data_IF_485820950811
#
_entry.id   IF_485820950811
#
_cell.length_a   1.000
_cell.length_b   1.000
_cell.length_c   1.000
_cell.angle_alpha   90.00
_cell.angle_beta   90.00
_cell.angle_gamma   90.00
#
_symmetry.space_group_name_H-M   'P 1'
#
loop_
_entity.id
_entity.type
_entity.pdbx_description
1 polymer ?
#
# COMPACT_ATOMS: atom_id res chain seq x y z
N UNK A 1 -11.30 6.02 -19.32
CA UNK A 1 -11.00 6.51 -17.62
C UNK A 1 -10.08 6.12 -17.77
N UNK A 2 -8.78 6.78 -16.93
CA UNK A 2 -7.38 6.00 -16.06
C UNK A 2 -7.29 5.21 -15.11
N UNK A 3 -7.21 4.40 -14.93
CA UNK A 3 -7.52 3.50 -13.55
C UNK A 3 -5.99 3.54 -12.78
N UNK A 4 -6.60 4.40 -11.72
CA UNK A 4 -5.71 4.73 -10.56
C UNK A 4 -5.32 3.46 -9.48
N UNK A 5 -4.60 3.45 -9.36
CA UNK A 5 -4.28 2.44 -8.58
C UNK A 5 -3.41 2.47 -7.34
N UNK A 6 -3.84 2.77 -6.20
CA UNK A 6 -3.20 3.03 -4.58
C UNK A 6 -2.21 1.83 -4.19
N UNK A 7 -0.99 2.42 -3.41
CA UNK A 7 0.03 1.78 -3.09
C UNK A 7 -0.26 1.94 -1.32
N UNK A 8 0.00 0.84 -0.57
CA UNK A 8 0.13 1.31 0.75
C UNK A 8 1.02 0.65 1.24
N UNK A 9 2.09 0.90 2.23
CA UNK A 9 2.78 0.10 2.93
C UNK A 9 3.26 0.59 4.64
N UNK A 10 3.57 -0.53 5.48
CA UNK A 10 3.84 -0.36 6.61
C UNK A 10 5.20 -1.22 7.20
N UNK A 11 5.68 -0.46 8.19
CA UNK A 11 7.11 -1.17 8.46
C UNK A 11 7.56 -2.63 8.83
N UNK A 12 6.24 -3.02 9.88
CA UNK A 12 6.27 -4.05 10.14
C UNK A 12 5.03 -4.97 10.04
N UNK A 13 4.60 -6.05 10.15
CA UNK A 13 3.51 -7.07 9.88
C UNK A 13 2.05 -6.86 11.15
N UNK A 14 2.75 -6.26 12.17
CA UNK A 14 1.73 -6.10 12.98
C UNK A 14 1.43 -4.84 13.33
N UNK A 15 1.73 -3.44 12.55
CA UNK A 15 1.39 -2.35 12.22
C UNK A 15 0.16 -2.26 11.91
N UNK A 16 -1.00 -1.69 12.46
CA UNK A 16 -2.68 -1.89 11.34
C UNK A 16 -2.84 -0.60 10.36
N UNK A 17 -2.88 -0.99 9.20
CA UNK A 17 -3.02 -0.46 8.18
C UNK A 17 -4.18 0.03 8.13
N UNK A 18 -5.63 -0.08 9.30
CA UNK A 18 -6.54 -0.04 8.57
C UNK A 18 -7.25 0.96 7.97
N UNK A 19 -6.98 1.64 8.42
CA UNK A 19 -7.36 3.59 8.61
C UNK A 19 -6.64 3.78 7.07
N UNK A 20 -5.25 3.89 6.97
CA UNK A 20 -5.01 4.08 5.39
C UNK A 20 -5.68 3.32 4.41
N UNK A 21 -5.57 1.71 4.43
CA UNK A 21 -6.87 1.25 3.36
C UNK A 21 -8.05 1.97 3.31
N UNK A 22 -8.88 2.09 4.06
CA UNK A 22 -10.52 2.41 4.10
C UNK A 22 -10.10 4.17 3.69
N UNK A 23 -9.20 5.05 3.71
CA UNK A 23 -8.81 6.25 3.28
C UNK A 23 -8.45 6.14 1.40
N UNK A 24 -7.66 5.10 1.08
CA UNK A 24 -7.23 5.07 -0.08
C UNK A 24 -8.15 4.21 -0.63
N UNK A 25 -8.62 3.12 -0.32
CA UNK A 25 -9.77 2.56 -1.67
C UNK A 25 -10.88 3.19 -1.64
N UNK A 26 -11.55 4.12 -1.34
CA UNK A 26 -12.16 5.59 -1.69
C UNK A 26 -11.58 6.44 -2.93
N UNK A 27 -10.51 6.22 -3.28
CA UNK A 27 -9.36 7.28 -4.25
C UNK A 27 -9.25 6.21 -5.52
N UNK A 28 -8.87 5.27 -5.33
CA UNK A 28 -8.44 4.18 -6.30
C UNK A 28 -9.75 2.85 -6.94
N UNK A 29 -9.07 2.28 -8.08
CA UNK A 29 -9.90 1.15 -8.37
C UNK A 29 -9.12 -0.33 -8.35
N UNK A 30 -7.71 0.40 -7.76
CA UNK A 30 -6.90 -1.12 -7.25
C UNK A 30 -5.91 -0.59 -6.12
N UNK A 31 -6.22 -1.86 -5.12
CA UNK A 31 -5.27 -1.03 -4.02
C UNK A 31 -4.22 -1.94 -3.88
N UNK A 32 -2.64 -1.66 -3.35
CA UNK A 32 -1.83 -2.85 -3.08
C UNK A 32 -1.26 -2.63 -1.77
N UNK A 33 -0.82 -3.63 -1.27
CA UNK A 33 -0.34 -3.24 0.39
C UNK A 33 0.83 -3.96 0.61
N UNK A 34 2.19 -3.66 1.29
CA UNK A 34 3.01 -3.95 1.31
C UNK A 34 3.45 -4.07 3.04
N UNK A 35 3.88 -4.95 3.67
CA UNK A 35 4.51 -4.77 5.08
C UNK A 35 5.95 -5.11 5.13
N UNK A 36 6.67 -3.49 4.43
CA UNK A 36 8.13 -4.22 4.71
C UNK A 36 8.38 -2.50 4.90
N UNK A 37 9.84 -2.63 5.55
CA UNK A 37 10.82 -1.42 5.58
C UNK A 37 10.67 -0.68 4.44
N UNK A 38 10.60 0.62 4.41
CA UNK A 38 10.47 1.78 3.51
C UNK A 38 12.35 1.70 2.66
N UNK A 39 13.42 1.01 3.55
CA UNK A 39 14.72 1.13 3.10
C UNK A 39 15.08 -0.14 2.53
N UNK A 40 14.17 -1.18 2.70
CA UNK A 40 14.54 -2.45 1.61
C UNK A 40 14.61 -2.19 0.52
N UNK A 41 15.51 -3.26 -0.15
CA UNK A 41 16.00 -3.17 -1.23
C UNK A 41 15.04 -3.78 -1.80
N UNK A 42 14.29 -4.64 -1.61
CA UNK A 42 13.43 -6.17 -2.09
C UNK A 42 12.14 -5.36 -2.30
N UNK A 43 11.43 -4.62 -2.55
CA UNK A 43 9.93 -4.39 -2.67
C UNK A 43 8.96 -4.94 -3.70
N UNK A 44 8.93 -5.95 -3.77
CA UNK A 44 7.85 -6.73 -5.04
C UNK A 44 6.99 -5.94 -5.43
N UNK A 45 6.19 -5.47 -5.15
CA UNK A 45 5.03 -4.64 -5.38
C UNK A 45 5.36 -3.39 -6.14
N UNK A 46 6.29 -2.07 -5.30
CA UNK A 46 6.65 -0.73 -5.89
C UNK A 46 7.75 -0.97 -6.82
N UNK A 47 7.65 -1.22 -7.94
CA UNK A 47 8.78 -1.55 -9.00
C UNK A 47 9.23 -0.08 -9.55
#
# INVERSE_FOLDING_TARGET
MIMKIGYLRVSLDHQKEDRQEDGLRALCDELYVEKISATCKIRPVYR
#
